data_IF_205037896661
#
_entry.id   IF_205037896661
#
_cell.length_a   1.000
_cell.length_b   1.000
_cell.length_c   1.000
_cell.angle_alpha   90.00
_cell.angle_beta   90.00
_cell.angle_gamma   90.00
#
_symmetry.space_group_name_H-M   'P 1'
#
loop_
_entity.id
_entity.type
_entity.pdbx_description
1 polymer ?
#
# COMPACT_ATOMS: atom_id res chain seq x y z
N UNK A 1 26.08 -21.02 16.73
CA UNK A 1 24.03 -20.83 16.33
C UNK A 1 23.66 -20.38 14.81
N UNK A 2 23.39 -20.81 14.45
CA UNK A 2 22.39 -20.59 12.93
C UNK A 2 20.97 -20.95 13.07
N UNK A 3 20.12 -19.41 13.36
CA UNK A 3 18.83 -19.36 13.62
C UNK A 3 18.67 -19.63 11.61
N UNK A 4 17.98 -20.94 11.99
CA UNK A 4 17.09 -21.41 10.40
C UNK A 4 15.67 -20.84 11.09
N UNK A 5 15.64 -19.88 10.47
CA UNK A 5 13.61 -19.75 10.46
C UNK A 5 13.46 -20.14 9.26
N UNK A 6 12.32 -21.45 9.68
CA UNK A 6 11.75 -22.17 9.45
C UNK A 6 10.17 -21.21 8.88
N UNK A 7 10.78 -20.73 7.52
CA UNK A 7 8.98 -20.42 7.11
C UNK A 7 8.57 -21.51 6.69
N UNK A 8 7.27 -22.22 7.18
CA UNK A 8 6.12 -23.12 7.12
C UNK A 8 4.88 -22.60 6.22
N UNK A 9 5.65 -22.73 5.46
CA UNK A 9 4.42 -22.63 3.91
C UNK A 9 3.64 -23.52 4.11
N UNK A 10 2.17 -23.25 4.60
CA UNK A 10 1.02 -24.02 4.75
C UNK A 10 0.44 -23.63 3.28
N UNK A 11 0.44 -24.31 2.91
CA UNK A 11 -0.17 -24.80 1.53
C UNK A 11 -1.86 -25.12 1.62
N UNK A 12 -2.30 -23.87 1.89
CA UNK A 12 -4.04 -24.10 1.60
C UNK A 12 -4.28 -24.96 0.77
N UNK A 13 -4.51 -25.98 -0.07
CA UNK A 13 -5.48 -26.06 -1.05
C UNK A 13 -6.67 -25.17 -0.80
N UNK A 14 -7.01 -24.71 -1.40
CA UNK A 14 -8.37 -23.96 -1.51
C UNK A 14 -9.21 -24.56 -2.58
N UNK A 15 -10.26 -25.50 -2.36
CA UNK A 15 -11.16 -25.73 -2.88
C UNK A 15 -11.86 -24.78 -3.83
N UNK A 16 -12.54 -25.03 -4.96
CA UNK A 16 -12.98 -23.78 -5.90
C UNK A 16 -14.31 -23.91 -5.19
N UNK A 17 -14.67 -23.28 -4.10
CA UNK A 17 -15.80 -22.37 -3.76
C UNK A 17 -16.09 -21.40 -4.64
N UNK A 18 -16.65 -21.10 -5.37
CA UNK A 18 -17.15 -20.21 -6.11
C UNK A 18 -18.15 -19.04 -5.16
N UNK A 19 -17.30 -18.38 -4.36
CA UNK A 19 -17.90 -17.24 -3.62
C UNK A 19 -18.58 -16.55 -4.24
N UNK A 20 -19.84 -15.83 -4.14
CA UNK A 20 -20.55 -14.82 -5.08
C UNK A 20 -19.98 -13.87 -5.11
N UNK A 21 -19.82 -13.13 -5.67
CA UNK A 21 -18.90 -11.43 -5.78
C UNK A 21 -19.67 -10.57 -5.36
N UNK A 22 -19.09 -10.29 -3.76
CA UNK A 22 -19.26 -9.45 -3.03
C UNK A 22 -20.09 -7.79 -3.61
N UNK A 23 -21.38 -7.55 -2.88
CA UNK A 23 -21.60 -6.37 -3.56
C UNK A 23 -21.12 -5.17 -3.16
N UNK A 24 -20.31 -4.51 -4.24
CA UNK A 24 -19.77 -3.23 -3.95
C UNK A 24 -20.20 -2.34 -3.86
N UNK A 25 -19.98 -1.55 -2.77
CA UNK A 25 -21.16 -0.26 -2.34
C UNK A 25 -19.78 1.37 -3.07
N UNK A 26 -20.48 1.55 -4.15
CA UNK A 26 -20.22 2.92 -5.28
C UNK A 26 -19.70 3.68 -4.24
N UNK A 27 -20.21 4.13 -3.07
CA UNK A 27 -19.55 5.22 -2.31
C UNK A 27 -18.40 4.88 -1.75
N UNK A 28 -18.36 3.83 -0.82
CA UNK A 28 -16.80 3.54 -0.38
C UNK A 28 -16.12 2.30 -0.68
N UNK A 29 -16.52 1.82 -1.81
CA UNK A 29 -15.60 1.14 -2.66
C UNK A 29 -14.23 2.05 -2.75
N UNK A 30 -13.21 1.54 -2.78
CA UNK A 30 -11.71 2.20 -3.24
C UNK A 30 -11.43 2.72 -4.61
N UNK A 31 -11.55 4.11 -4.75
CA UNK A 31 -11.16 4.03 -6.35
C UNK A 31 -10.29 3.49 -6.87
N UNK A 32 -10.73 3.32 -8.31
CA UNK A 32 -9.65 2.95 -9.17
C UNK A 32 -8.34 3.98 -9.21
N UNK A 33 -7.10 2.85 -9.41
CA UNK A 33 -6.08 4.24 -9.46
C UNK A 33 -5.72 3.98 -10.73
N UNK A 34 -5.26 5.47 -11.23
CA UNK A 34 -4.71 5.51 -12.56
C UNK A 34 -2.76 6.04 -12.06
N UNK A 35 -1.92 4.71 -13.26
CA UNK A 35 -0.88 5.10 -12.75
C UNK A 35 -0.10 5.05 -14.13
N UNK A 36 1.09 5.48 -14.20
CA UNK A 36 2.24 5.88 -15.18
C UNK A 36 3.14 4.65 -14.27
N UNK A 37 3.53 3.54 -15.28
CA UNK A 37 4.88 2.71 -14.52
C UNK A 37 6.01 3.41 -15.15
N UNK A 38 7.04 3.05 -14.25
CA UNK A 38 8.06 3.42 -14.20
C UNK A 38 9.12 2.25 -15.13
N UNK A 39 10.25 2.38 -15.87
CA UNK A 39 10.54 1.50 -16.77
C UNK A 39 11.06 0.46 -15.72
N UNK A 40 11.32 0.27 -14.80
CA UNK A 40 11.57 -0.81 -13.72
C UNK A 40 10.57 -2.05 -13.53
N UNK A 41 9.82 -1.84 -14.22
CA UNK A 41 8.23 -2.33 -14.23
C UNK A 41 7.81 -2.85 -12.84
N UNK A 42 7.96 -2.34 -11.50
CA UNK A 42 7.88 -2.95 -10.23
C UNK A 42 7.29 -1.64 -9.75
N UNK A 43 7.53 -0.29 -10.02
CA UNK A 43 7.29 0.83 -9.52
C UNK A 43 6.43 1.81 -10.33
N UNK A 44 4.89 2.32 -9.84
CA UNK A 44 3.80 3.19 -10.81
C UNK A 44 3.71 4.53 -9.46
N UNK A 45 3.86 5.42 -10.23
CA UNK A 45 3.33 6.90 -9.99
C UNK A 45 1.85 7.18 -10.44
N UNK A 46 1.15 7.30 -9.15
CA UNK A 46 -0.50 7.99 -9.37
C UNK A 46 -0.53 8.97 -10.24
N UNK A 47 -1.39 9.21 -10.90
CA UNK A 47 -1.06 10.49 -11.93
C UNK A 47 -2.70 11.25 -10.84
N UNK A 48 -3.22 11.09 -10.28
CA UNK A 48 -3.70 12.03 -9.69
C UNK A 48 -4.21 11.48 -8.73
N UNK A 49 -4.53 12.64 -7.50
CA UNK A 49 -5.00 12.34 -6.20
C UNK A 49 -6.06 11.24 -5.77
N UNK A 50 -5.74 10.48 -5.07
CA UNK A 50 -6.71 9.53 -4.92
C UNK A 50 -7.09 9.25 -3.72
N UNK A 51 -8.67 9.20 -3.22
CA UNK A 51 -9.60 9.62 -2.52
C UNK A 51 -10.11 8.21 -1.57
N UNK A 52 -10.01 7.74 -0.36
CA UNK A 52 -10.18 6.52 0.22
C UNK A 52 -11.23 6.91 1.27
N UNK A 53 -12.34 6.61 1.28
CA UNK A 53 -13.37 6.71 1.88
C UNK A 53 -14.03 5.41 2.88
N UNK A 54 -13.62 5.59 4.21
CA UNK A 54 -13.79 4.60 5.68
C UNK A 54 -14.97 4.35 5.68
N UNK A 55 -15.63 3.23 5.54
CA UNK A 55 -17.25 2.79 5.33
C UNK A 55 -17.09 2.93 6.94
N UNK A 56 -18.60 3.20 7.09
CA UNK A 56 -19.34 3.72 8.66
C UNK A 56 -18.63 4.84 9.28
N UNK A 57 -17.44 5.77 8.46
CA UNK A 57 -17.71 6.96 8.95
C UNK A 57 -17.30 7.94 8.22
N UNK A 58 -17.33 9.32 8.15
CA UNK A 58 -17.28 9.97 7.83
C UNK A 58 -15.48 10.79 7.64
N UNK A 59 -14.73 10.12 7.76
CA UNK A 59 -12.82 9.62 7.82
C UNK A 59 -12.71 9.42 6.18
N UNK A 60 -11.90 10.55 5.51
CA UNK A 60 -11.20 10.23 3.92
C UNK A 60 -9.68 10.33 4.44
N UNK A 61 -9.24 9.24 3.78
CA UNK A 61 -8.24 9.79 3.21
C UNK A 61 -7.29 9.99 1.94
N UNK A 62 -6.92 10.79 1.85
CA UNK A 62 -5.82 11.37 0.16
C UNK A 62 -4.72 10.89 0.23
N UNK A 63 -4.35 9.89 -0.96
CA UNK A 63 -3.22 9.81 -1.27
C UNK A 63 -2.78 10.53 -2.35
N UNK A 64 -1.72 11.70 -2.33
CA UNK A 64 -1.30 12.34 -3.81
C UNK A 64 -0.92 11.87 -4.61
N UNK A 65 -1.65 12.70 -5.87
CA UNK A 65 -0.73 12.60 -7.09
C UNK A 65 0.47 12.37 -6.95
N UNK A 66 1.18 12.04 -7.92
CA UNK A 66 2.91 11.97 -8.02
C UNK A 66 3.49 10.96 -6.63
N UNK A 67 2.36 9.90 -6.05
CA UNK A 67 3.23 9.29 -4.93
C UNK A 67 3.28 7.51 -5.78
N UNK A 68 4.41 7.21 -5.25
CA UNK A 68 5.29 5.92 -6.20
C UNK A 68 4.70 4.82 -5.03
N UNK A 69 3.82 4.08 -6.03
CA UNK A 69 3.29 2.88 -5.51
C UNK A 69 4.35 1.29 -5.87
N UNK A 70 4.75 0.35 -5.04
CA UNK A 70 4.51 -0.69 -5.85
C UNK A 70 3.72 -2.08 -5.29
N UNK A 71 2.41 -1.69 -5.17
CA UNK A 71 1.45 -2.30 -4.94
C UNK A 71 1.39 -3.47 -3.81
N UNK A 72 2.00 -2.50 -2.70
CA UNK A 72 2.24 -3.02 -1.32
C UNK A 72 3.34 -4.89 -1.79
N UNK A 73 4.63 -5.14 -1.12
CA UNK A 73 5.50 -5.68 -1.58
C UNK A 73 4.83 -7.43 -0.63
N UNK A 74 3.98 -7.74 -0.90
CA UNK A 74 3.41 -9.08 -1.02
C UNK A 74 3.62 -9.95 -1.89
N UNK A 75 4.49 -11.13 -1.27
CA UNK A 75 5.03 -12.41 -1.88
C UNK A 75 3.83 -12.73 -2.99
N UNK A 76 4.51 -12.95 -4.25
CA UNK A 76 4.00 -13.42 -5.80
C UNK A 76 3.19 -14.95 -5.61
N UNK A 77 3.82 -15.28 -4.62
CA UNK A 77 2.91 -16.66 -4.15
C UNK A 77 1.75 -16.84 -3.75
N UNK A 78 1.30 -15.03 -3.65
CA UNK A 78 0.02 -15.38 -2.72
C UNK A 78 -0.89 -14.40 -4.29
N UNK A 79 -0.38 -14.23 -4.80
CA UNK A 79 -0.81 -13.69 -6.29
C UNK A 79 -2.43 -14.82 -7.56
N UNK A 80 -2.22 -15.83 -6.52
CA UNK A 80 -2.55 -16.86 -7.50
C UNK A 80 -3.96 -16.31 -6.68
N UNK A 81 -4.84 -16.06 -8.15
CA UNK A 81 -6.12 -15.83 -8.13
C UNK A 81 -6.80 -13.65 -8.59
N UNK A 82 -5.54 -12.91 -8.01
CA UNK A 82 -5.33 -11.67 -8.02
C UNK A 82 -4.66 -10.98 -8.96
N UNK A 83 -4.87 -10.62 -9.95
CA UNK A 83 -3.96 -10.08 -11.23
C UNK A 83 -3.85 -8.78 -10.36
N UNK A 84 -2.59 -8.43 -11.01
CA UNK A 84 -2.58 -6.75 -10.70
C UNK A 84 -3.56 -5.03 -10.50
N UNK A 85 -4.60 -5.97 -11.47
CA UNK A 85 -5.35 -5.26 -11.90
C UNK A 85 -6.83 -5.48 -10.41
N UNK A 86 -6.63 -6.25 -9.38
CA UNK A 86 -7.27 -6.91 -8.62
C UNK A 86 -7.94 -6.41 -7.68
N UNK A 87 -8.65 -6.24 -6.75
CA UNK A 87 -9.50 -5.89 -5.92
C UNK A 87 -8.82 -4.90 -4.45
N UNK A 88 -7.42 -5.95 -4.47
CA UNK A 88 -6.60 -5.63 -3.26
C UNK A 88 -6.01 -4.52 -3.57
N UNK A 89 -5.65 -4.51 -5.19
CA UNK A 89 -4.18 -2.91 -5.68
C UNK A 89 -4.57 -1.89 -4.95
N UNK A 90 -5.59 -1.46 -5.04
CA UNK A 90 -6.32 -0.41 -4.67
C UNK A 90 -5.77 0.01 -3.18
N UNK A 91 -6.38 -1.15 -2.52
CA UNK A 91 -5.88 -1.11 -0.99
C UNK A 91 -4.73 -1.01 -0.80
N UNK A 92 -4.17 -1.66 -1.04
CA UNK A 92 -2.42 -1.45 -1.18
C UNK A 92 -1.70 -0.29 -1.62
N UNK A 93 -2.51 0.59 -2.51
CA UNK A 93 -1.97 2.04 -2.59
C UNK A 93 -2.03 2.92 -1.33
N UNK A 94 -3.10 2.43 -0.45
CA UNK A 94 -3.50 3.26 0.72
C UNK A 94 -2.27 2.57 1.64
N UNK A 95 -2.18 1.64 1.38
CA UNK A 95 -1.06 0.77 2.73
C UNK A 95 0.23 1.50 2.47
N UNK A 96 1.01 1.55 1.15
CA UNK A 96 2.49 1.85 1.13
C UNK A 96 2.35 3.03 1.29
N UNK A 97 1.27 3.96 1.07
CA UNK A 97 0.89 5.80 1.80
C UNK A 97 1.38 5.90 2.82
N UNK A 98 0.80 4.72 3.83
CA UNK A 98 0.68 4.88 5.43
C UNK A 98 2.17 4.00 6.03
N UNK A 99 2.79 3.26 5.08
CA UNK A 99 4.12 2.64 5.56
C UNK A 99 4.76 3.90 5.06
N UNK A 100 4.70 4.69 4.18
CA UNK A 100 6.10 6.10 4.02
C UNK A 100 5.83 7.02 4.78
N UNK A 101 4.43 7.51 5.15
CA UNK A 101 4.37 8.55 5.94
C UNK A 101 4.79 8.18 7.29
N UNK A 102 4.02 7.17 8.21
CA UNK A 102 3.46 6.62 9.06
C UNK A 102 3.01 7.72 10.11
N UNK A 103 2.20 8.02 9.20
CA UNK A 103 1.12 9.10 10.08
C UNK A 103 0.53 8.41 11.15
N UNK A 104 -0.22 7.57 11.09
CA UNK A 104 -0.27 6.07 11.89
C UNK A 104 1.05 4.96 12.46
N UNK A 105 0.47 4.30 13.33
CA UNK A 105 1.13 3.12 13.69
C UNK A 105 1.31 2.40 12.81
N UNK A 106 2.36 1.43 12.90
CA UNK A 106 2.23 0.15 11.95
C UNK A 106 0.89 -0.57 11.87
N UNK A 107 0.25 -1.04 13.08
CA UNK A 107 -0.54 -2.04 13.57
C UNK A 107 -1.68 -1.23 13.11
N UNK A 108 -2.19 0.07 12.93
CA UNK A 108 -3.75 0.85 12.46
C UNK A 108 -3.34 0.55 10.93
N UNK A 109 -1.60 1.37 10.43
CA UNK A 109 -1.79 1.05 9.33
C UNK A 109 -2.30 -0.62 8.40
N UNK A 110 -1.94 -1.63 9.24
CA UNK A 110 -1.91 -3.06 8.72
C UNK A 110 -3.75 -3.05 8.96
N UNK A 111 -4.11 -2.44 9.40
CA UNK A 111 -5.92 -2.68 10.01
C UNK A 111 -6.66 -1.80 9.05
N UNK A 112 -6.13 -0.72 8.61
CA UNK A 112 -7.07 0.55 7.46
C UNK A 112 -6.47 -0.47 6.31
N UNK A 113 -5.21 -1.05 5.86
CA UNK A 113 -5.33 -1.85 4.79
C UNK A 113 -6.19 -2.82 4.48
N UNK A 114 -7.30 -3.94 5.40
CA UNK A 114 -7.55 -4.78 5.86
C UNK A 114 -9.09 -4.13 5.84
N UNK A 115 -9.45 -3.51 6.67
CA UNK A 115 -10.94 -2.73 6.33
C UNK A 115 -10.88 -2.13 4.62
N UNK A 116 -10.18 -1.71 3.79
CA UNK A 116 -9.73 -1.18 2.47
C UNK A 116 -10.21 -2.42 2.03
N UNK A 117 -9.47 -3.88 1.99
CA UNK A 117 -9.51 -4.97 1.52
C UNK A 117 -10.96 -5.35 1.38
N UNK A 118 -11.66 -5.24 2.70
CA UNK A 118 -12.82 -5.43 2.87
C UNK A 118 -14.09 -4.98 1.96
N UNK A 119 -13.72 -3.48 2.16
CA UNK A 119 -14.40 -2.69 1.41
C UNK A 119 -14.30 -2.89 -0.21
N UNK A 120 -13.34 -3.52 -0.43
CA UNK A 120 -12.86 -3.94 -2.47
C UNK A 120 -13.41 -4.91 -2.81
N UNK A 121 -14.05 -5.98 -1.46
CA UNK A 121 -14.29 -7.67 -1.61
C UNK A 121 -13.50 -8.13 -1.71
N UNK A 122 -12.04 -8.24 -1.13
CA UNK A 122 -11.22 -9.37 -0.91
C UNK A 122 -11.89 -10.32 -0.35
N UNK A 123 -11.99 -11.83 -0.66
CA UNK A 123 -12.37 -12.63 -0.16
C UNK A 123 -12.15 -12.59 1.47
N UNK A 124 -13.07 -13.54 2.43
CA UNK A 124 -12.23 -13.37 3.84
C UNK A 124 -11.14 -14.02 4.12
N UNK A 125 -10.82 -15.44 3.20
CA UNK A 125 -9.64 -16.11 3.58
C UNK A 125 -8.24 -15.12 3.14
N UNK A 126 -8.68 -14.43 1.79
CA UNK A 126 -7.38 -13.81 1.09
C UNK A 126 -6.96 -12.63 1.98
N UNK A 127 -7.88 -11.60 2.69
CA UNK A 127 -7.96 -10.79 3.74
C UNK A 127 -6.89 -10.95 5.08
N UNK A 128 -7.15 -12.20 5.81
CA UNK A 128 -7.37 -13.00 6.49
C UNK A 128 -5.75 -13.24 6.64
N UNK A 129 -5.32 -13.94 5.22
CA UNK A 129 -4.24 -14.02 4.67
C UNK A 129 -3.01 -13.12 5.09
N UNK A 130 -3.43 -12.09 4.10
CA UNK A 130 -2.19 -11.12 3.63
C UNK A 130 -2.47 -10.20 4.99
N UNK A 131 -3.61 -9.64 5.66
CA UNK A 131 -3.33 -9.11 6.87
C UNK A 131 -2.30 -10.10 7.97
N UNK A 132 -2.39 -11.12 8.20
CA UNK A 132 -1.55 -12.06 9.43
C UNK A 132 -0.12 -11.99 8.55
N UNK A 133 -0.04 -11.94 7.02
CA UNK A 133 1.86 -11.62 6.58
C UNK A 133 1.98 -10.27 6.72
N UNK A 134 1.26 -8.86 6.85
CA UNK A 134 1.67 -8.04 6.59
C UNK A 134 2.11 -7.80 8.36
N UNK A 135 1.19 -8.68 9.22
CA UNK A 135 1.51 -8.28 10.41
C UNK A 135 2.88 -9.00 11.00
N UNK A 136 3.07 -9.96 10.52
CA UNK A 136 4.32 -10.82 10.44
C UNK A 136 5.55 -10.14 10.01
N UNK A 137 5.48 -10.04 8.71
CA UNK A 137 6.85 -9.65 8.17
C UNK A 137 6.96 -8.11 7.84
N UNK A 138 5.86 -7.53 8.16
CA UNK A 138 5.67 -5.89 7.58
C UNK A 138 7.00 -5.08 8.48
N UNK A 139 7.55 -5.22 9.58
CA UNK A 139 8.56 -4.77 9.97
C UNK A 139 9.43 -4.01 8.90
N UNK A 140 9.73 -4.58 8.40
CA UNK A 140 11.27 -4.76 7.74
C UNK A 140 10.66 -3.66 6.58
N UNK A 141 9.31 -3.66 6.03
CA UNK A 141 9.19 -2.43 5.23
C UNK A 141 8.77 -0.99 5.57
N UNK A 142 8.10 -1.38 7.30
CA UNK A 142 7.79 0.06 7.91
C UNK A 142 9.81 0.63 8.00
N UNK A 143 10.48 -0.35 8.85
CA UNK A 143 12.07 0.53 9.02
C UNK A 143 12.63 0.91 8.24
N UNK A 144 12.32 0.74 6.51
CA UNK A 144 13.00 0.79 5.22
C UNK A 144 12.40 1.94 4.92
N UNK A 145 11.14 2.09 4.96
CA UNK A 145 10.26 3.54 5.05
C UNK A 145 10.68 4.47 5.81
N UNK A 146 10.94 4.60 6.96
CA UNK A 146 11.39 5.61 7.68
C UNK A 146 12.67 6.02 7.49
N UNK A 147 13.40 5.01 7.41
CA UNK A 147 15.05 5.05 7.02
C UNK A 147 15.12 6.07 5.74
N UNK A 148 15.06 5.41 4.62
CA UNK A 148 14.16 6.42 3.35
C UNK A 148 13.96 7.49 3.60
N UNK A 149 12.75 8.21 4.13
CA UNK A 149 12.00 9.13 4.45
C UNK A 149 13.70 10.03 5.63
N UNK A 150 13.94 9.85 6.55
CA UNK A 150 15.24 10.19 7.14
C UNK A 150 16.12 10.20 6.40
N UNK A 151 16.57 9.70 5.52
CA UNK A 151 17.53 10.10 4.66
C UNK A 151 17.25 11.09 3.47
N UNK A 152 15.93 11.59 3.48
CA UNK A 152 15.42 12.53 2.75
C UNK A 152 15.18 12.30 1.44
N UNK A 153 14.93 10.93 0.98
CA UNK A 153 14.29 10.62 0.03
C UNK A 153 12.74 10.72 -0.41
N UNK A 154 12.46 11.53 -1.35
CA UNK A 154 10.93 11.54 -1.67
C UNK A 154 10.08 10.42 -2.11
N UNK A 155 8.82 9.99 -1.99
CA UNK A 155 8.19 9.24 -2.30
C UNK A 155 7.04 9.81 -3.11
N UNK A 156 6.79 10.78 -2.95
CA UNK A 156 5.73 11.86 -3.88
C UNK A 156 6.33 12.76 -4.82
N UNK A 157 6.43 12.59 -5.84
CA UNK A 157 7.03 13.10 -7.00
C UNK A 157 6.35 14.80 -7.29
N UNK A 158 6.94 15.78 -7.02
CA UNK A 158 6.16 16.87 -7.38
C UNK A 158 5.66 17.31 -8.28
N UNK A 159 4.65 18.07 -8.82
CA UNK A 159 4.22 18.28 -10.33
C UNK A 159 5.30 18.61 -11.54
N UNK A 160 6.01 19.17 -11.25
CA UNK A 160 7.04 19.88 -12.18
C UNK A 160 7.98 18.49 -12.34
N UNK A 161 8.15 17.29 -12.00
CA UNK A 161 9.25 15.98 -11.93
C UNK A 161 8.32 15.08 -12.52
N UNK A 162 6.98 15.17 -12.95
CA UNK A 162 5.51 13.82 -13.06
C UNK A 162 6.01 13.49 -14.80
N UNK A 163 6.37 13.93 -15.09
CA UNK A 163 6.81 13.88 -16.72
C UNK A 163 8.12 12.79 -16.94
N UNK A 164 7.91 11.58 -16.72
CA UNK A 164 8.88 10.28 -16.11
C UNK A 164 9.90 10.27 -18.13
N UNK A 165 11.39 10.27 -17.63
CA UNK A 165 11.53 9.46 -19.28
C UNK A 165 11.79 8.03 -19.24
N UNK A 166 11.36 7.60 -20.81
CA UNK A 166 10.71 6.28 -20.92
C UNK A 166 11.87 5.15 -20.26
N UNK A 167 13.24 6.02 -19.92
CA UNK A 167 14.15 4.86 -19.22
C UNK A 167 13.90 4.99 -17.58
N UNK A 168 13.43 5.99 -16.80
CA UNK A 168 13.27 6.17 -15.75
C UNK A 168 12.97 5.00 -14.91
N UNK A 169 13.83 4.48 -14.11
CA UNK A 169 13.30 3.43 -13.57
C UNK A 169 13.76 4.18 -11.63
N UNK A 170 12.95 3.64 -10.84
CA UNK A 170 12.50 4.78 -9.56
C UNK A 170 13.47 4.86 -8.71
N UNK A 171 14.26 3.50 -8.29
CA UNK A 171 15.62 3.59 -7.38
C UNK A 171 16.39 4.78 -8.27
N UNK A 172 16.52 4.78 -9.23
CA UNK A 172 18.05 5.94 -9.89
C UNK A 172 17.12 7.18 -10.11
N UNK A 173 15.50 7.42 -10.36
CA UNK A 173 14.69 8.51 -10.72
C UNK A 173 14.94 9.64 -9.09
N UNK A 174 14.46 8.26 -7.89
CA UNK A 174 14.62 8.87 -7.01
C UNK A 174 15.69 9.60 -6.01
N UNK A 175 16.86 8.63 -6.51
CA UNK A 175 18.33 9.29 -6.35
C UNK A 175 18.20 10.90 -7.18
N UNK A 176 18.53 11.20 -8.46
CA UNK A 176 17.90 12.15 -9.04
C UNK A 176 17.41 13.17 -8.18
N UNK A 177 16.18 12.88 -7.39
CA UNK A 177 15.55 14.03 -7.49
C UNK A 177 15.98 14.81 -5.47
N UNK A 178 16.20 13.63 -4.97
CA UNK A 178 16.99 14.12 -3.68
C UNK A 178 18.44 15.12 -4.04
N UNK A 179 19.19 14.34 -5.28
CA UNK A 179 20.63 15.27 -5.24
C UNK A 179 20.22 16.52 -5.97
N UNK A 180 19.12 16.64 -6.76
CA UNK A 180 18.19 17.75 -6.76
C UNK A 180 17.62 18.85 -5.60
N UNK A 181 17.55 18.21 -4.54
CA UNK A 181 17.55 19.36 -2.86
C UNK A 181 16.10 18.78 -2.46
N UNK A 182 15.23 17.75 -3.74
CA UNK A 182 14.19 17.58 -3.36
C UNK A 182 13.80 17.00 -1.96
N UNK A 183 13.08 16.80 -1.06
CA UNK A 183 12.90 16.19 -0.19
C UNK A 183 11.75 16.11 0.47
N UNK A 184 11.11 14.86 1.35
CA UNK A 184 9.61 14.79 1.83
C UNK A 184 9.11 15.48 2.42
N UNK A 185 8.22 15.85 2.59
CA UNK A 185 7.00 17.24 2.89
C UNK A 185 7.16 16.62 4.45
N UNK A 186 7.00 17.28 5.54
CA UNK A 186 6.69 16.86 7.09
C UNK A 186 5.24 16.02 6.83
N UNK A 187 5.16 15.42 8.03
CA UNK A 187 4.07 14.53 7.88
C UNK A 187 3.39 14.38 9.66
N UNK A 188 2.13 14.91 9.21
CA UNK A 188 1.21 14.99 10.58
C UNK A 188 1.04 13.91 10.98
N UNK A 189 1.31 13.36 12.12
CA UNK A 189 1.02 12.05 12.89
C UNK A 189 -0.12 12.71 13.82
N UNK A 190 -0.79 10.95 14.29
CA UNK A 190 -2.08 11.15 14.60
C UNK A 190 -2.99 11.82 14.16
N UNK A 191 -3.55 11.93 12.66
CA UNK A 191 -4.37 11.92 12.11
C UNK A 191 -5.62 11.34 12.27
N UNK A 192 -6.78 11.86 12.32
CA UNK A 192 -7.86 11.12 13.37
C UNK A 192 -8.31 9.73 12.78
N UNK A 193 -8.66 9.69 11.49
CA UNK A 193 -8.42 8.13 10.47
C UNK A 193 -7.43 7.25 11.17
N UNK A 194 -6.60 7.30 11.47
CA UNK A 194 -5.58 6.16 12.83
C UNK A 194 -6.69 5.64 13.54
N UNK A 195 -7.63 6.25 14.43
CA UNK A 195 -8.29 5.84 15.21
C UNK A 195 -9.04 4.63 14.63
N UNK A 196 -9.59 4.47 13.43
CA UNK A 196 -9.92 3.30 12.76
C UNK A 196 -9.59 1.76 12.94
N UNK A 197 -7.87 2.12 12.97
CA UNK A 197 -7.33 1.41 12.99
C UNK A 197 -6.56 0.48 14.41
N UNK A 198 -7.15 1.49 15.51
CA UNK A 198 -7.20 0.75 16.79
C UNK A 198 -7.91 -0.34 17.13
N UNK A 199 -7.38 -1.52 17.78
CA UNK A 199 -7.74 -2.84 18.36
C UNK A 199 -9.42 -2.39 19.10
N UNK A 200 -10.46 -2.82 18.59
CA UNK A 200 -11.42 -2.65 19.46
C UNK A 200 -11.40 -2.82 21.16
N UNK A 201 -12.12 -2.36 21.82
CA UNK A 201 -11.52 -2.74 23.14
C UNK A 201 -12.46 -3.68 23.34
#
# INVERSE_FOLDING_TARGET
MRFAVLVLILVVLAGCATTPAAKLDPETTPPLVTVTPFADSRHFMLERDTVFRIAGSDQTIVVPAGFVTDFASIPRAFWSGMSPHGQYSRAAVLHDYLYWTQSCTRAQADKLFLLMMKQSGVSPANRATIYGTVRTTGDGGWQRNAADRNAGFVRVIPDGYRELPSTAAWPAYRRQLHDAGLRPPPVEVGASYCELGDPAE
#
